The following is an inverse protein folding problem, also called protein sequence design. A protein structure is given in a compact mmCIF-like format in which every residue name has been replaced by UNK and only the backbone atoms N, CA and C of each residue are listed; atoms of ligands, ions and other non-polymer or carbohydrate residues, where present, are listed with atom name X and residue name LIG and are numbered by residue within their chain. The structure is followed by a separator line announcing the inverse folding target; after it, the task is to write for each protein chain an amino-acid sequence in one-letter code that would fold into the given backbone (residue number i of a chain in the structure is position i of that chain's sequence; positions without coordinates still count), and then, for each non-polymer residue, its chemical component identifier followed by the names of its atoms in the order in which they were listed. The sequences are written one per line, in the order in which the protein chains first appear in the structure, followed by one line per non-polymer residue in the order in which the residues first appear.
data_IF_591918685441
#
_entry.id   IF_591918685441
#
_cell.length_a   1.000
_cell.length_b   1.000
_cell.length_c   1.000
_cell.angle_alpha   90.00
_cell.angle_beta   90.00
_cell.angle_gamma   90.00
#
_symmetry.space_group_name_H-M   'P 1'
#
loop_
_entity.id
_entity.type
_entity.pdbx_description
1 polymer ?
#
# COMPACT_ATOMS: atom_id res chain seq x y z
N UNK A 1 -33.34 -0.59 -39.81
CA UNK A 1 -33.09 -1.44 -39.10
C UNK A 1 -31.79 -0.91 -39.22
N UNK A 2 -31.07 -0.35 -38.21
CA UNK A 2 -29.69 0.01 -38.29
C UNK A 2 -29.00 -0.97 -37.66
N UNK A 3 -28.21 -1.66 -38.12
CA UNK A 3 -27.15 -2.00 -37.12
C UNK A 3 -26.19 -2.11 -36.50
N UNK A 4 -25.87 -2.14 -34.76
CA UNK A 4 -25.38 -1.05 -34.21
C UNK A 4 -24.13 -2.44 -33.77
N UNK A 5 -23.10 -2.01 -34.67
CA UNK A 5 -21.63 -2.49 -34.36
C UNK A 5 -21.23 -2.73 -32.94
N UNK A 6 -21.02 -3.68 -32.65
CA UNK A 6 -20.24 -3.79 -31.20
C UNK A 6 -18.56 -2.71 -31.09
N UNK A 7 -18.82 -2.13 -30.19
CA UNK A 7 -17.33 -1.22 -30.05
C UNK A 7 -16.32 -2.02 -30.00
N UNK A 8 -15.42 -1.41 -30.68
CA UNK A 8 -14.07 -2.12 -30.92
C UNK A 8 -12.98 -2.48 -29.70
N UNK A 9 -12.87 -3.14 -29.23
CA UNK A 9 -11.95 -3.77 -28.41
C UNK A 9 -10.70 -3.36 -28.70
N UNK A 10 -9.96 -1.87 -28.24
CA UNK A 10 -8.56 -1.85 -28.34
C UNK A 10 -7.62 -2.69 -27.58
N UNK A 11 -7.14 -3.28 -28.95
CA UNK A 11 -5.36 -4.38 -28.76
C UNK A 11 -4.28 -3.54 -27.99
N UNK A 12 -4.37 -3.24 -26.95
CA UNK A 12 -3.18 -2.81 -25.98
C UNK A 12 -1.71 -3.23 -26.47
N UNK A 13 -0.95 -2.62 -26.53
CA UNK A 13 0.18 -3.29 -27.08
C UNK A 13 1.10 -4.22 -25.56
N UNK A 14 0.77 -5.71 -25.68
CA UNK A 14 1.96 -5.97 -25.32
C UNK A 14 1.93 -6.02 -23.49
N UNK A 15 0.63 -6.76 -22.85
CA UNK A 15 0.84 -6.89 -21.65
C UNK A 15 -0.34 -7.51 -20.92
N UNK A 16 -0.86 -7.80 -19.62
CA UNK A 16 -1.55 -8.32 -18.80
C UNK A 16 -2.47 -7.36 -18.94
N UNK A 17 -3.84 -8.29 -19.63
CA UNK A 17 -5.06 -7.18 -19.62
C UNK A 17 -5.49 -6.33 -18.64
N UNK A 18 -5.68 -4.95 -19.07
CA UNK A 18 -6.58 -4.22 -17.71
C UNK A 18 -7.56 -4.79 -17.24
N UNK A 19 -7.48 -4.68 -15.73
CA UNK A 19 -8.53 -5.19 -15.00
C UNK A 19 -10.06 -4.39 -14.87
N UNK A 20 -9.87 -3.32 -15.01
CA UNK A 20 -11.11 -2.37 -14.97
C UNK A 20 -10.85 -1.42 -15.80
N UNK A 21 -12.08 -0.93 -16.00
CA UNK A 21 -11.99 -0.47 -17.24
C UNK A 21 -12.29 0.85 -17.63
N UNK A 22 -12.72 1.39 -15.75
CA UNK A 22 -12.47 3.00 -15.65
C UNK A 22 -11.98 3.66 -14.35
N UNK A 23 -11.14 4.59 -13.70
CA UNK A 23 -10.82 4.54 -12.81
C UNK A 23 -11.91 4.77 -11.64
N UNK A 24 -13.20 5.32 -11.94
CA UNK A 24 -14.44 5.17 -11.37
C UNK A 24 -14.75 4.42 -10.81
N UNK A 25 -14.73 2.87 -11.50
CA UNK A 25 -14.98 1.42 -11.39
C UNK A 25 -13.61 0.99 -10.07
N UNK A 26 -12.25 0.90 -10.95
CA UNK A 26 -11.51 0.93 -9.88
C UNK A 26 -11.36 1.51 -8.02
N UNK A 27 -11.84 2.57 -8.26
CA UNK A 27 -12.12 3.84 -7.24
C UNK A 27 -13.47 2.77 -6.21
N UNK A 28 -14.31 2.40 -6.49
CA UNK A 28 -15.47 1.61 -5.92
C UNK A 28 -14.90 0.23 -5.25
N UNK A 29 -14.33 -0.26 -6.11
CA UNK A 29 -14.00 -1.63 -5.59
C UNK A 29 -12.65 -1.39 -4.44
N UNK A 30 -11.62 0.06 -4.39
CA UNK A 30 -10.89 0.04 -3.59
C UNK A 30 -11.81 0.32 -2.10
N UNK A 31 -12.72 1.06 -2.01
CA UNK A 31 -13.76 2.02 -1.01
C UNK A 31 -14.39 0.36 -0.70
N UNK A 32 -14.95 -0.38 -1.62
CA UNK A 32 -15.06 -1.81 -1.23
C UNK A 32 -14.84 -2.56 -0.37
N UNK A 33 -13.45 -2.30 -0.26
CA UNK A 33 -12.14 -2.87 0.54
C UNK A 33 -12.28 -2.34 1.63
N UNK A 34 -12.38 -1.09 1.89
CA UNK A 34 -11.68 -0.56 3.02
C UNK A 34 -13.09 -0.21 3.69
N UNK A 35 -14.10 -0.63 3.12
CA UNK A 35 -15.51 -0.60 4.02
C UNK A 35 -15.52 -1.92 4.87
N UNK A 36 -15.11 -2.86 4.11
CA UNK A 36 -15.10 -3.73 4.74
C UNK A 36 -14.20 -4.46 5.62
N UNK A 37 -12.96 -4.01 6.16
CA UNK A 37 -12.16 -3.65 7.00
C UNK A 37 -12.21 -2.32 7.82
N UNK A 38 -12.79 -1.39 7.73
CA UNK A 38 -13.67 -0.72 8.84
C UNK A 38 -15.23 -1.08 9.47
N UNK A 39 -15.53 -1.15 10.72
CA UNK A 39 -16.10 -0.84 11.55
C UNK A 39 -17.56 -0.73 10.98
N UNK A 40 -18.09 -1.93 10.44
CA UNK A 40 -19.82 -1.63 9.92
C UNK A 40 -20.92 -2.70 10.67
N UNK A 41 -21.61 -2.34 10.54
CA UNK A 41 -22.97 -3.54 11.41
C UNK A 41 -23.08 -4.17 10.56
N UNK A 42 -23.08 -5.55 11.18
CA UNK A 42 -23.63 -6.48 10.53
C UNK A 42 -24.48 -7.95 11.23
N UNK A 43 -24.91 -8.48 10.56
CA UNK A 43 -25.75 -9.53 11.40
C UNK A 43 -25.14 -10.65 11.35
N UNK A 44 -25.28 -10.91 12.73
CA UNK A 44 -24.20 -12.34 13.62
C UNK A 44 -25.67 -13.43 14.14
N UNK A 45 -25.00 -14.66 13.57
CA UNK A 45 -25.56 -15.70 14.29
C UNK A 45 -24.82 -15.52 15.89
N UNK A 46 -25.35 -15.48 17.03
CA UNK A 46 -25.39 -15.88 18.39
C UNK A 46 -25.51 -16.59 19.03
N UNK A 47 -25.23 -17.60 20.37
CA UNK A 47 -25.96 -18.39 20.88
C UNK A 47 -26.20 -17.27 22.24
N UNK A 48 -27.42 -17.77 22.64
CA UNK A 48 -28.72 -16.92 23.08
C UNK A 48 -29.12 -18.08 24.25
N UNK A 49 -28.20 -19.03 25.20
CA UNK A 49 -28.61 -19.69 26.32
C UNK A 49 -29.29 -21.05 25.39
N UNK A 50 -29.26 -21.81 26.10
CA UNK A 50 -29.71 -23.46 26.16
C UNK A 50 -31.62 -23.63 26.49
N UNK A 51 -32.56 -23.73 25.11
CA UNK A 51 -33.32 -24.30 25.34
C UNK A 51 -34.15 -25.44 26.69
N UNK A 52 -35.30 -25.70 26.80
CA UNK A 52 -35.49 -26.22 27.94
C UNK A 52 -35.16 -27.92 27.44
N UNK A 53 -35.28 -28.33 26.20
CA UNK A 53 -35.17 -29.50 25.70
C UNK A 53 -33.04 -29.30 25.33
N UNK A 54 -32.72 -28.67 25.95
CA UNK A 54 -30.85 -28.67 26.08
C UNK A 54 -30.63 -28.60 24.49
N UNK A 55 -31.37 -27.98 23.45
CA UNK A 55 -30.60 -27.35 22.37
C UNK A 55 -30.50 -26.07 22.66
N UNK A 56 -29.15 -25.53 21.93
CA UNK A 56 -28.84 -24.25 21.78
C UNK A 56 -29.92 -23.19 21.04
N UNK A 57 -30.19 -22.26 21.91
CA UNK A 57 -30.72 -21.14 21.45
C UNK A 57 -30.03 -20.11 20.38
N UNK A 58 -30.43 -20.04 19.10
CA UNK A 58 -29.80 -18.89 18.61
C UNK A 58 -30.44 -17.59 18.36
N UNK A 59 -29.91 -16.81 18.27
CA UNK A 59 -30.45 -15.34 18.17
C UNK A 59 -29.51 -14.65 17.15
N UNK A 60 -30.04 -14.07 15.95
CA UNK A 60 -29.35 -12.89 15.24
C UNK A 60 -29.89 -11.55 15.54
N UNK A 61 -28.29 -11.45 15.99
CA UNK A 61 -28.06 -9.65 16.42
C UNK A 61 -27.49 -8.99 15.85
N UNK A 62 -27.57 -7.50 15.49
CA UNK A 62 -27.13 -6.64 15.05
C UNK A 62 -25.78 -6.28 15.72
N UNK A 63 -24.07 -6.34 14.90
CA UNK A 63 -23.01 -6.16 16.15
C UNK A 63 -22.43 -5.32 15.24
N UNK A 64 -21.45 -4.34 15.65
CA UNK A 64 -20.73 -3.23 15.28
C UNK A 64 -19.18 -5.05 14.94
N UNK A 65 -18.98 -4.85 13.76
CA UNK A 65 -17.41 -5.39 13.43
C UNK A 65 -16.13 -4.57 14.20
N UNK A 66 -14.98 -5.40 14.24
CA UNK A 66 -14.06 -4.94 14.75
C UNK A 66 -13.26 -4.13 13.40
N UNK A 67 -12.37 -3.10 13.71
CA UNK A 67 -11.52 -2.51 12.44
C UNK A 67 -10.10 -3.46 12.52
N UNK A 68 -10.32 -3.64 11.11
CA UNK A 68 -9.43 -4.68 10.51
C UNK A 68 -8.49 -3.81 9.34
N UNK A 69 -7.12 -4.02 10.13
CA UNK A 69 -5.74 -3.35 9.60
C UNK A 69 -6.22 -3.72 7.86
N UNK A 70 -5.66 -2.73 7.12
CA UNK A 70 -5.48 -2.18 5.64
C UNK A 70 -3.91 -3.07 5.22
N UNK A 71 -4.38 -4.00 4.10
CA UNK A 71 -3.21 -4.50 3.61
C UNK A 71 -2.76 -4.22 2.18
N UNK A 72 -1.75 -4.42 1.31
CA UNK A 72 -1.42 -4.24 0.04
C UNK A 72 -2.07 -5.63 -0.50
N UNK A 73 -1.84 -6.87 0.00
CA UNK A 73 -1.76 -7.91 -0.51
C UNK A 73 -3.57 -8.06 -0.17
N UNK A 74 -4.15 -7.45 1.32
CA UNK A 74 -5.96 -7.81 1.35
C UNK A 74 -6.25 -7.06 -0.19
N UNK A 75 -6.07 -5.57 -0.13
CA UNK A 75 -6.27 -4.95 -1.58
C UNK A 75 -5.86 -5.04 -2.52
N UNK A 76 -4.94 -6.35 -2.85
CA UNK A 76 -5.01 -7.06 -4.46
C UNK A 76 -5.91 -7.95 -4.30
N UNK A 77 -5.91 -8.59 -3.21
CA UNK A 77 -7.27 -10.01 -3.28
C UNK A 77 -8.08 -9.37 -3.33
N UNK A 78 -8.83 -8.49 -3.10
CA UNK A 78 -10.65 -7.83 -2.81
C UNK A 78 -10.84 -7.22 -4.65
N UNK A 79 -9.52 -6.93 -5.28
CA UNK A 79 -9.15 -6.02 -6.53
C UNK A 79 -9.27 -7.53 -7.43
N UNK A 80 -9.04 -8.70 -6.92
CA UNK A 80 -8.93 -9.58 -7.89
C UNK A 80 -8.08 -9.96 -8.67
N UNK A 81 -6.93 -9.36 -8.19
CA UNK A 81 -5.39 -8.99 -8.54
C UNK A 81 -4.41 -9.24 -7.92
N UNK A 82 -3.08 -9.11 -8.16
CA UNK A 82 -1.70 -9.25 -7.51
C UNK A 82 -1.07 -7.97 -7.28
N UNK A 83 0.03 -8.10 -6.06
CA UNK A 83 0.99 -6.64 -5.90
C UNK A 83 1.54 -6.13 -7.09
N UNK A 84 1.99 -7.22 -7.77
CA UNK A 84 2.59 -6.47 -9.44
C UNK A 84 1.67 -5.80 -9.84
N UNK A 85 0.55 -6.34 -10.54
CA UNK A 85 -0.28 -5.71 -10.64
C UNK A 85 -0.54 -4.08 -10.43
N UNK A 86 -0.97 -4.26 -9.37
CA UNK A 86 -1.09 -2.56 -8.08
C UNK A 86 0.17 -1.72 -8.51
N UNK A 87 1.61 -2.24 -8.38
CA UNK A 87 2.75 -1.77 -9.06
C UNK A 87 2.69 -1.27 -10.42
N UNK A 88 1.68 -1.99 -11.28
CA UNK A 88 1.90 -1.32 -12.59
C UNK A 88 1.09 -0.42 -12.66
N UNK A 89 -0.56 -0.58 -12.10
CA UNK A 89 -1.20 0.48 -11.88
C UNK A 89 -0.19 2.15 -11.73
N UNK A 90 -0.01 1.69 -10.34
CA UNK A 90 0.84 2.79 -9.41
C UNK A 90 1.87 3.85 -10.83
N UNK A 91 2.58 2.67 -11.21
CA UNK A 91 3.47 3.41 -12.40
C UNK A 91 3.20 4.25 -13.10
N UNK A 92 1.86 4.55 -13.51
CA UNK A 92 0.85 5.37 -14.57
C UNK A 92 1.27 4.68 -16.04
N UNK A 93 1.57 3.04 -15.43
CA UNK A 93 2.07 2.21 -17.12
C UNK A 93 0.34 2.37 -17.66
N UNK A 94 -0.85 2.53 -17.25
CA UNK A 94 -2.56 2.80 -17.87
C UNK A 94 -2.41 3.82 -17.46
N UNK A 95 -2.51 4.86 -17.56
CA UNK A 95 -2.49 6.38 -17.05
C UNK A 95 -2.96 7.08 -18.62
N UNK A 96 -2.42 6.68 -19.82
CA UNK A 96 -2.40 6.80 -21.20
C UNK A 96 -3.86 6.64 -21.89
N UNK A 97 -4.86 5.79 -21.12
CA UNK A 97 -6.26 5.79 -21.22
C UNK A 97 -7.18 6.98 -20.98
N UNK A 98 -7.88 7.85 -21.95
CA UNK A 98 -8.80 8.55 -21.56
C UNK A 98 -10.08 8.10 -20.62
N UNK A 99 -9.95 7.70 -19.59
CA UNK A 99 -10.58 6.75 -18.68
C UNK A 99 -10.79 7.31 -17.07
N UNK A 100 -10.62 8.82 -17.25
CA UNK A 100 -10.47 9.65 -16.16
C UNK A 100 -11.59 9.58 -15.28
N UNK A 101 -11.90 9.85 -13.91
CA UNK A 101 -13.15 9.79 -13.57
C UNK A 101 -13.56 11.21 -13.42
N UNK A 102 -14.85 11.86 -12.98
CA UNK A 102 -15.05 13.12 -12.48
C UNK A 102 -14.64 13.72 -12.40
N UNK A 103 -13.18 13.65 -11.33
CA UNK A 103 -12.26 14.10 -10.53
C UNK A 103 -11.05 14.58 -11.43
N UNK A 104 -10.93 13.70 -12.83
CA UNK A 104 -9.46 13.62 -13.63
C UNK A 104 -8.59 13.11 -12.51
N UNK A 105 -8.96 11.54 -12.14
CA UNK A 105 -7.85 11.56 -11.72
C UNK A 105 -7.84 9.80 -12.66
N UNK A 106 -6.44 9.41 -12.81
CA UNK A 106 -5.65 8.59 -13.31
C UNK A 106 -5.63 7.24 -12.34
N UNK A 107 -5.67 5.96 -13.38
CA UNK A 107 -5.40 4.85 -12.52
C UNK A 107 -4.57 4.93 -10.96
N UNK A 108 -2.95 5.00 -11.73
CA UNK A 108 -1.82 5.51 -10.65
C UNK A 108 -2.28 6.44 -9.63
N UNK A 109 -3.45 7.76 -9.94
CA UNK A 109 -3.95 8.69 -8.89
C UNK A 109 -4.45 7.51 -7.67
N UNK A 110 -5.42 6.85 -7.84
CA UNK A 110 -6.60 5.37 -7.59
C UNK A 110 -5.32 4.92 -6.24
N UNK A 111 -4.03 4.07 -6.96
CA UNK A 111 -3.61 3.28 -6.16
C UNK A 111 -2.48 4.46 -5.39
N UNK A 112 -2.24 5.34 -5.92
CA UNK A 112 -1.61 5.84 -4.73
C UNK A 112 -2.46 6.67 -3.43
N UNK A 113 -3.23 6.73 -3.52
CA UNK A 113 -3.86 7.24 -2.59
C UNK A 113 -4.79 5.94 -1.97
N UNK A 114 -5.02 4.88 -2.06
CA UNK A 114 -4.99 3.53 -1.04
C UNK A 114 -4.64 3.23 -0.63
N UNK A 115 -2.90 3.47 -1.41
CA UNK A 115 -1.43 3.46 -0.41
C UNK A 115 -0.65 4.08 0.46
N UNK A 116 -1.33 5.66 0.50
CA UNK A 116 -1.53 6.50 1.18
C UNK A 116 -2.25 6.07 2.48
N UNK A 117 -3.49 5.16 2.22
CA UNK A 117 -4.71 5.26 3.21
C UNK A 117 -4.10 4.06 4.07
N UNK A 118 -3.45 3.11 3.35
CA UNK A 118 -2.86 2.37 4.26
C UNK A 118 -1.82 2.62 4.94
N UNK A 119 -1.13 3.33 4.77
CA UNK A 119 0.55 3.97 5.48
C UNK A 119 0.24 4.73 6.46
N UNK A 120 -1.07 5.52 6.62
CA UNK A 120 -1.59 6.39 7.53
C UNK A 120 -2.24 5.39 8.08
N UNK A 121 -2.79 4.31 8.24
CA UNK A 121 -3.45 3.23 9.42
C UNK A 121 -2.32 2.48 9.97
N UNK A 122 -1.78 2.55 9.51
CA UNK A 122 -0.51 1.35 9.92
C UNK A 122 0.60 2.79 10.81
N UNK A 123 0.57 4.08 10.78
CA UNK A 123 1.02 5.45 11.46
C UNK A 123 0.03 5.37 12.53
N UNK A 124 -0.98 5.02 11.92
CA UNK A 124 -1.93 6.06 13.35
C UNK A 124 -2.01 4.49 14.41
N UNK A 125 -2.02 3.06 13.81
CA UNK A 125 -1.98 2.28 14.98
C UNK A 125 -0.55 1.67 15.74
N UNK A 126 0.50 2.37 15.27
CA UNK A 126 1.78 2.29 15.56
C UNK A 126 1.58 3.51 16.99
N UNK A 127 0.91 4.67 16.47
CA UNK A 127 0.91 5.51 17.52
C UNK A 127 -0.03 5.94 18.79
N UNK A 128 -0.90 4.94 18.51
CA UNK A 128 -2.28 4.57 18.90
C UNK A 128 -1.98 3.32 20.60
N UNK A 129 -1.22 2.45 19.92
CA UNK A 129 -0.53 1.15 20.65
C UNK A 129 -1.45 -0.21 20.21
N UNK A 130 -2.37 0.46 19.26
CA UNK A 130 -3.10 -0.55 18.39
C UNK A 130 -2.24 -1.99 17.40
N UNK A 131 -0.61 -1.42 17.36
CA UNK A 131 0.10 -2.51 16.65
C UNK A 131 1.49 -2.00 17.44
N UNK A 132 2.72 -3.26 17.18
CA UNK A 132 4.06 -3.00 17.69
C UNK A 132 4.68 -2.64 16.98
N UNK A 133 5.57 -1.38 17.78
CA UNK A 133 6.64 -0.52 17.04
C UNK A 133 7.30 -1.31 15.86
N UNK A 134 8.18 -2.56 16.42
CA UNK A 134 9.00 -2.68 15.39
C UNK A 134 8.62 -3.22 14.09
N UNK A 135 7.38 -3.91 13.92
CA UNK A 135 6.93 -4.62 12.83
C UNK A 135 6.21 -3.45 12.17
N UNK A 136 5.78 -2.61 12.25
CA UNK A 136 4.96 -1.01 11.53
C UNK A 136 6.28 -0.45 11.31
N UNK A 137 7.70 -0.10 11.87
CA UNK A 137 8.68 0.47 11.92
C UNK A 137 9.35 -0.43 9.92
N UNK A 138 9.32 -1.66 10.23
CA UNK A 138 9.84 -2.60 8.69
C UNK A 138 8.54 -2.67 8.10
N UNK A 139 7.86 -2.45 8.40
CA UNK A 139 6.90 -2.19 7.47
C UNK A 139 6.21 -0.92 6.45
N UNK A 140 6.80 0.08 7.15
CA UNK A 140 7.06 2.00 6.72
C UNK A 140 7.95 1.67 6.00
N UNK A 141 9.23 1.24 6.47
CA UNK A 141 10.75 1.03 5.82
C UNK A 141 10.68 0.88 4.05
N UNK A 142 9.74 -0.66 4.35
CA UNK A 142 9.88 -1.57 2.86
C UNK A 142 8.74 -1.31 2.01
N UNK A 143 7.47 -0.04 2.57
CA UNK A 143 6.14 -0.32 1.79
C UNK A 143 5.86 1.42 1.24
N UNK A 144 7.03 2.44 1.85
CA UNK A 144 6.06 3.36 2.83
C UNK A 144 7.14 4.53 1.97
N UNK A 145 8.64 3.90 2.02
CA UNK A 145 10.01 4.31 1.58
C UNK A 145 10.49 5.59 3.39
N UNK A 146 10.27 5.10 4.02
CA UNK A 146 10.53 5.56 5.42
C UNK A 146 11.88 4.70 5.11
N UNK A 147 12.99 6.15 6.21
CA UNK A 147 14.52 5.75 5.99
C UNK A 147 15.02 6.00 7.64
N UNK A 148 15.73 5.65 8.10
CA UNK A 148 16.56 6.08 9.46
C UNK A 148 17.35 7.25 8.98
N UNK A 149 17.32 8.15 9.95
CA UNK A 149 18.19 9.48 10.11
C UNK A 149 18.74 8.83 10.68
N UNK A 150 20.12 9.08 9.92
CA UNK A 150 21.45 9.01 11.02
C UNK A 150 22.45 10.52 10.91
N UNK A 151 22.82 11.00 12.07
CA UNK A 151 23.27 11.90 12.08
C UNK A 151 24.74 12.35 12.80
N UNK A 152 26.29 12.52 12.13
CA UNK A 152 27.17 12.12 12.45
C UNK A 152 28.01 13.48 12.45
N UNK A 153 28.42 13.98 13.94
CA UNK A 153 29.15 14.60 13.86
C UNK A 153 30.57 14.41 14.32
N UNK A 154 31.30 14.92 12.87
CA UNK A 154 32.75 14.73 12.90
C UNK A 154 33.22 15.66 13.88
N UNK A 155 34.01 15.66 14.92
CA UNK A 155 34.70 17.03 15.88
C UNK A 155 35.77 16.11 16.08
N UNK A 156 36.98 16.73 15.33
CA UNK A 156 38.23 16.76 15.00
C UNK A 156 39.10 17.00 16.27
N UNK A 157 38.38 17.55 17.47
CA UNK A 157 39.20 18.21 18.63
C UNK A 157 39.87 19.49 18.42
N UNK A 158 40.19 19.71 17.07
CA UNK A 158 41.67 20.63 16.42
C UNK A 158 42.26 19.87 15.76
N UNK A 159 42.61 18.84 15.76
CA UNK A 159 42.96 17.89 14.28
C UNK A 159 42.68 17.63 13.41
N UNK A 160 44.04 17.70 12.58
CA UNK A 160 43.88 17.79 11.07
C UNK A 160 42.74 16.15 10.20
N UNK A 161 42.01 16.62 10.46
CA UNK A 161 40.87 15.24 9.86
C UNK A 161 41.04 14.93 7.70
N UNK A 162 42.95 14.53 8.08
CA UNK A 162 43.11 13.87 7.00
C UNK A 162 43.04 12.65 6.42
N UNK A 163 41.88 12.52 5.55
CA UNK A 163 41.67 11.31 4.59
C UNK A 163 42.85 10.33 4.46
N UNK A 164 44.35 10.54 4.95
CA UNK A 164 45.32 10.20 4.45
C UNK A 164 46.27 10.13 5.61
N UNK A 165 45.60 10.10 7.31
CA UNK A 165 46.72 9.83 8.52
C UNK A 165 47.63 8.48 8.38
N UNK A 166 46.77 7.27 7.85
CA UNK A 166 47.48 6.37 7.68
C UNK A 166 47.82 5.92 6.26
N UNK A 167 48.33 6.56 5.86
CA UNK A 167 49.22 6.60 4.45
C UNK A 167 50.87 6.71 4.59
N UNK A 168 51.86 5.61 4.40
CA UNK A 168 53.17 6.37 4.21
C UNK A 168 53.01 7.76 3.47
N UNK A 169 54.73 7.75 3.26
CA UNK A 169 55.31 9.03 2.53
C UNK A 169 55.36 8.75 1.02
N UNK A 170 55.59 7.48 0.81
CA UNK A 170 55.20 6.65 -0.36
C UNK A 170 54.34 6.22 -0.84
N UNK A 171 53.26 5.85 -0.32
CA UNK A 171 51.89 5.64 -0.78
C UNK A 171 50.86 7.17 -0.97
N UNK A 172 51.44 8.35 -0.20
CA UNK A 172 51.19 9.85 -0.63
C UNK A 172 51.68 10.54 -1.86
N UNK A 173 52.90 9.97 -1.76
CA UNK A 173 53.28 10.14 -3.39
C UNK A 173 52.61 9.79 -4.69
N UNK A 174 52.33 8.25 -4.36
CA UNK A 174 52.12 7.78 -5.66
C UNK A 174 50.77 8.05 -5.77
N UNK A 175 49.92 8.68 -4.68
CA UNK A 175 48.65 9.12 -4.84
C UNK A 175 48.51 10.68 -5.69
N UNK A 176 49.95 11.36 -5.40
CA UNK A 176 50.28 12.86 -6.08
C UNK A 176 50.83 12.58 -7.53
N UNK A 177 51.60 11.75 -8.06
CA UNK A 177 51.83 11.47 -8.76
C UNK A 177 51.35 10.58 -9.71
N UNK A 178 49.71 10.44 -9.82
CA UNK A 178 48.78 9.57 -10.43
C UNK A 178 48.91 8.36 -10.98
N UNK A 179 49.62 7.40 -10.90
CA UNK A 179 50.13 6.83 -11.19
C UNK A 179 49.39 5.10 -10.90
#
# INVERSE_FOLDING_TARGET
MADATPPEEQKNKGGRPLKFKTVAELKQQIDTYFNSCDPHTTQRRMEDGTKQDGSTNWVTREVMTEQRPYTILGLARALRTSRETLLDYESGKYDEQDDTDESGDRFSDAIKDAKARINEQVEERMMSGDAPATPSIFWLKNNSNWKDRSEVDHTSKGESISAYSNLTTEELRKLASGE
#
